data_IF_971616784193
#
_entry.id   IF_971616784193
#
_cell.length_a   1.000
_cell.length_b   1.000
_cell.length_c   1.000
_cell.angle_alpha   90.00
_cell.angle_beta   90.00
_cell.angle_gamma   90.00
#
_symmetry.space_group_name_H-M   'P 1'
#
loop_
_entity.id
_entity.type
_entity.pdbx_description
1 polymer ?
#
# COMPACT_ATOMS: atom_id res chain seq x y z
N UNK A 1 -20.98 -14.78 94.53
CA UNK A 1 -20.34 -13.48 94.42
C UNK A 1 -19.57 -14.39 93.15
N UNK A 2 -19.04 -13.48 92.15
CA UNK A 2 -18.24 -13.62 91.09
C UNK A 2 -16.63 -13.60 91.28
N UNK A 3 -15.70 -14.40 90.22
CA UNK A 3 -14.63 -13.84 89.88
C UNK A 3 -13.58 -14.80 89.48
N UNK A 4 -12.53 -14.58 88.44
CA UNK A 4 -12.66 -13.90 87.23
C UNK A 4 -12.08 -14.71 86.18
N UNK A 5 -12.30 -14.27 85.21
CA UNK A 5 -11.30 -14.54 83.78
C UNK A 5 -9.92 -13.63 83.54
N UNK A 6 -8.94 -14.51 83.10
CA UNK A 6 -7.72 -13.93 82.93
C UNK A 6 -7.67 -13.54 81.16
N UNK A 7 -7.43 -13.00 80.82
CA UNK A 7 -6.83 -12.34 79.13
C UNK A 7 -5.91 -12.68 78.89
N UNK A 8 -5.09 -13.17 78.08
CA UNK A 8 -3.83 -12.81 77.56
C UNK A 8 -3.27 -12.15 76.46
N UNK A 9 -2.36 -11.45 76.49
CA UNK A 9 -1.70 -10.51 75.09
C UNK A 9 -1.87 -10.67 74.00
N UNK A 10 -1.89 -10.27 72.93
CA UNK A 10 -1.66 -10.28 71.93
C UNK A 10 -0.15 -9.37 70.96
N UNK A 11 0.47 -9.92 70.71
CA UNK A 11 2.01 -8.69 70.19
C UNK A 11 1.58 -8.66 68.54
N UNK A 12 1.47 -6.98 68.03
CA UNK A 12 1.45 -7.30 66.77
C UNK A 12 2.96 -6.69 66.43
N UNK A 13 3.32 -7.43 65.12
CA UNK A 13 4.46 -7.09 64.34
C UNK A 13 4.14 -5.98 63.80
N UNK A 14 5.73 -5.06 63.47
CA UNK A 14 5.39 -3.80 63.01
C UNK A 14 6.03 -3.82 61.18
N UNK A 15 5.12 -2.81 60.38
CA UNK A 15 5.19 -2.56 59.10
C UNK A 15 6.08 -2.31 57.99
N UNK A 16 7.08 -2.53 58.79
CA UNK A 16 8.54 -1.48 57.35
C UNK A 16 8.94 -2.39 56.01
N UNK A 17 9.10 -3.76 56.71
CA UNK A 17 10.42 -4.56 55.78
C UNK A 17 9.36 -4.80 54.39
N UNK A 18 8.34 -5.44 54.27
CA UNK A 18 7.65 -5.94 52.90
C UNK A 18 6.90 -5.03 51.85
N UNK A 19 7.56 -3.13 52.10
CA UNK A 19 7.08 -2.00 51.40
C UNK A 19 7.91 -2.34 50.61
N UNK A 20 9.20 -2.11 50.81
CA UNK A 20 10.59 -1.85 50.06
C UNK A 20 10.83 -3.11 49.43
N UNK A 21 10.69 -4.23 49.32
CA UNK A 21 10.53 -5.02 48.56
C UNK A 21 9.69 -5.03 47.12
N UNK A 22 8.48 -5.06 47.73
CA UNK A 22 7.76 -4.75 46.55
C UNK A 22 7.80 -3.25 45.37
N UNK A 23 8.38 -2.57 45.64
CA UNK A 23 9.15 -1.14 44.86
C UNK A 23 9.55 -1.38 44.33
N UNK A 24 10.70 -2.41 44.50
CA UNK A 24 12.17 -2.61 43.65
C UNK A 24 11.82 -4.02 42.60
N UNK A 25 10.99 -4.86 42.96
CA UNK A 25 10.18 -5.78 42.28
C UNK A 25 9.32 -5.10 40.66
N UNK A 26 8.31 -4.22 41.70
CA UNK A 26 7.94 -3.68 40.12
C UNK A 26 8.63 -2.30 39.19
N UNK A 27 9.37 -2.04 39.95
CA UNK A 27 10.30 -1.19 38.85
C UNK A 27 11.47 -1.99 38.12
N UNK A 28 11.64 -3.67 38.31
CA UNK A 28 12.31 -4.46 37.32
C UNK A 28 11.49 -5.34 36.80
N UNK A 29 10.32 -5.03 36.26
CA UNK A 29 9.21 -5.75 35.62
C UNK A 29 8.69 -4.87 34.69
N UNK A 30 9.03 -3.48 34.63
CA UNK A 30 8.55 -1.96 33.61
C UNK A 30 9.44 -2.13 32.35
N UNK A 31 10.69 -2.61 32.38
CA UNK A 31 12.00 -2.77 31.87
C UNK A 31 11.87 -3.37 30.43
N UNK A 32 11.50 -4.87 31.20
CA UNK A 32 11.03 -6.01 29.99
C UNK A 32 9.62 -5.58 29.11
N UNK A 33 8.86 -4.96 29.09
CA UNK A 33 7.84 -4.71 27.82
C UNK A 33 8.09 -4.20 26.62
N UNK A 34 9.17 -3.23 26.22
CA UNK A 34 9.33 -2.48 25.42
C UNK A 34 10.05 -3.31 24.19
N UNK A 35 10.68 -4.04 24.84
CA UNK A 35 11.87 -5.07 23.84
C UNK A 35 11.20 -5.77 23.02
N UNK A 36 9.85 -6.20 22.39
CA UNK A 36 9.70 -7.45 22.13
C UNK A 36 8.94 -6.75 20.69
N UNK A 37 8.54 -5.19 20.85
CA UNK A 37 7.50 -4.32 19.37
C UNK A 37 8.28 -4.14 18.92
N UNK A 38 10.24 -3.11 18.91
CA UNK A 38 11.09 -2.57 19.08
C UNK A 38 12.29 -3.73 17.82
N UNK A 39 12.39 -4.66 18.51
CA UNK A 39 12.95 -6.11 17.80
C UNK A 39 12.20 -6.55 16.80
N UNK A 40 10.78 -6.79 16.94
CA UNK A 40 10.14 -6.99 15.54
C UNK A 40 10.13 -6.23 14.28
N UNK A 41 10.14 -5.13 14.43
CA UNK A 41 10.38 -3.84 13.45
C UNK A 41 11.53 -3.70 13.28
N UNK A 42 12.85 -4.02 14.14
CA UNK A 42 14.02 -4.03 13.39
C UNK A 42 14.15 -5.14 12.40
N UNK A 43 13.51 -6.17 12.72
CA UNK A 43 14.07 -7.53 11.99
C UNK A 43 12.91 -7.09 10.58
N UNK A 44 11.94 -6.84 10.98
CA UNK A 44 10.64 -6.22 9.43
C UNK A 44 11.65 -5.37 8.44
N UNK A 45 12.52 -4.16 9.00
CA UNK A 45 13.25 -3.47 8.10
C UNK A 45 13.93 -4.31 7.30
N UNK A 46 14.68 -5.01 7.87
CA UNK A 46 16.52 -5.83 7.60
C UNK A 46 15.05 -6.87 6.47
N UNK A 47 14.42 -7.47 6.34
CA UNK A 47 14.01 -7.73 5.92
C UNK A 47 13.35 -7.50 4.33
N UNK A 48 12.97 -6.73 4.47
CA UNK A 48 12.73 -5.57 3.43
C UNK A 48 13.71 -5.18 2.91
N UNK A 49 15.02 -4.35 3.81
CA UNK A 49 16.21 -4.30 3.03
C UNK A 49 16.87 -5.54 1.86
N UNK A 50 16.44 -6.70 2.67
CA UNK A 50 17.47 -8.34 2.04
C UNK A 50 16.56 -8.24 1.19
N UNK A 51 14.88 -7.83 0.84
CA UNK A 51 14.37 -8.42 -1.00
C UNK A 51 14.69 -7.33 -1.66
N UNK A 52 14.79 -6.20 -1.01
CA UNK A 52 15.74 -5.27 -2.24
C UNK A 52 16.58 -5.14 -2.56
N UNK A 53 17.45 -5.92 -1.71
CA UNK A 53 18.90 -5.62 -2.26
C UNK A 53 18.99 -7.39 -3.40
N UNK A 54 18.31 -7.82 -3.28
CA UNK A 54 18.12 -9.38 -3.58
C UNK A 54 17.47 -9.38 -4.89
N UNK A 55 17.24 -7.87 -5.27
CA UNK A 55 16.14 -7.79 -6.58
C UNK A 55 16.82 -7.89 -7.64
N UNK A 56 16.22 -7.81 -8.92
CA UNK A 56 17.32 -7.74 -10.11
C UNK A 56 16.85 -6.54 -10.91
N UNK A 57 16.26 -5.28 -10.12
CA UNK A 57 15.89 -3.96 -10.09
C UNK A 57 17.13 -3.31 -10.25
N UNK A 58 17.06 -2.15 -11.23
CA UNK A 58 18.07 -0.98 -10.81
C UNK A 58 17.79 -0.33 -9.94
N UNK A 59 16.24 -0.23 -9.81
CA UNK A 59 15.80 0.69 -8.75
C UNK A 59 15.82 0.11 -7.49
N UNK A 60 15.67 0.89 -6.06
CA UNK A 60 15.82 -0.28 -5.21
C UNK A 60 14.39 -0.87 -4.29
N UNK A 61 13.92 -1.75 -4.84
CA UNK A 61 12.87 -2.42 -5.05
C UNK A 61 12.43 -3.96 -5.79
N UNK A 62 11.75 -4.39 -4.89
CA UNK A 62 11.32 -6.00 -5.52
C UNK A 62 9.91 -5.89 -5.24
N UNK A 63 9.51 -6.91 -6.29
CA UNK A 63 8.26 -7.36 -6.57
C UNK A 63 8.14 -8.75 -6.38
N UNK A 64 6.51 -9.55 -5.50
CA UNK A 64 6.13 -10.78 -5.38
C UNK A 64 4.85 -10.34 -5.90
N UNK A 65 4.60 -12.18 -6.26
CA UNK A 65 3.07 -12.19 -6.11
C UNK A 65 2.70 -13.31 -5.82
N UNK A 66 1.72 -13.66 -5.48
CA UNK A 66 0.74 -15.13 -4.70
C UNK A 66 -0.43 -15.09 -5.11
N UNK A 67 -0.88 -16.21 -6.07
CA UNK A 67 -2.16 -16.38 -6.23
C UNK A 67 -2.98 -17.96 -5.66
N UNK A 68 -4.04 -17.51 -5.24
CA UNK A 68 -5.07 -18.39 -4.65
C UNK A 68 -6.06 -18.95 -5.43
N UNK A 69 -6.94 -19.74 -5.48
CA UNK A 69 -8.05 -20.45 -6.05
C UNK A 69 -8.92 -19.07 -6.42
N UNK A 70 -9.42 -18.48 -5.60
CA UNK A 70 -10.08 -17.04 -5.66
C UNK A 70 -9.43 -15.86 -5.13
N UNK A 71 -8.65 -15.68 -5.30
CA UNK A 71 -7.92 -14.38 -5.00
C UNK A 71 -6.32 -14.11 -5.27
N UNK A 72 -5.80 -13.36 -5.78
CA UNK A 72 -4.57 -12.94 -5.87
C UNK A 72 -3.64 -11.85 -4.88
N UNK A 73 -2.38 -11.57 -4.77
CA UNK A 73 -2.07 -10.59 -4.60
C UNK A 73 -1.00 -10.24 -4.76
N UNK A 74 -0.43 -9.22 -5.21
CA UNK A 74 1.10 -8.20 -5.27
C UNK A 74 1.57 -7.40 -4.40
N UNK A 75 2.96 -7.43 -4.49
CA UNK A 75 3.57 -6.61 -3.47
C UNK A 75 5.04 -5.91 -3.88
N UNK A 76 5.16 -5.08 -3.56
CA UNK A 76 6.13 -3.98 -3.62
C UNK A 76 6.77 -3.57 -2.46
N UNK A 77 8.01 -4.00 -2.06
CA UNK A 77 9.04 -3.64 -1.35
C UNK A 77 10.28 -2.56 -1.51
N UNK A 78 10.11 -1.24 -1.56
CA UNK A 78 11.21 -0.36 -2.33
C UNK A 78 11.72 0.38 -1.32
N UNK A 79 12.47 1.08 -1.47
CA UNK A 79 13.02 2.47 -1.08
C UNK A 79 12.97 3.53 -1.41
N UNK A 80 11.90 4.70 -0.65
CA UNK A 80 11.66 5.83 -1.39
C UNK A 80 12.48 6.93 -0.97
N UNK A 81 13.20 7.61 -1.38
CA UNK A 81 14.01 9.08 -1.04
C UNK A 81 13.00 10.03 -0.56
N UNK A 82 12.37 9.77 0.57
CA UNK A 82 11.74 11.11 1.17
C UNK A 82 11.24 10.34 3.04
N UNK A 83 11.51 11.22 3.71
CA UNK A 83 11.92 11.01 5.15
C UNK A 83 10.18 10.76 5.68
N UNK A 84 10.11 9.89 6.44
CA UNK A 84 8.69 9.06 6.97
C UNK A 84 7.61 9.80 7.44
N UNK A 85 7.98 10.82 8.17
CA UNK A 85 6.85 12.60 7.65
C UNK A 85 6.45 12.94 6.85
N UNK A 86 7.34 13.40 5.82
CA UNK A 86 6.86 13.47 4.56
C UNK A 86 6.03 12.76 4.43
N UNK A 87 5.88 11.36 4.17
CA UNK A 87 4.95 10.10 3.55
C UNK A 87 3.39 10.17 4.56
N UNK A 88 4.03 10.39 5.91
CA UNK A 88 2.56 9.96 6.80
C UNK A 88 1.56 11.78 6.93
N UNK A 89 2.41 12.73 6.72
CA UNK A 89 1.55 13.95 6.63
C UNK A 89 1.37 14.08 5.00
N UNK A 90 1.06 13.32 4.23
CA UNK A 90 0.65 13.66 2.40
C UNK A 90 -0.12 12.05 2.26
N UNK A 91 0.27 10.57 2.77
CA UNK A 91 -0.47 9.81 2.50
C UNK A 91 -1.92 9.11 3.88
N UNK A 92 -2.23 10.15 4.52
CA UNK A 92 -3.27 10.11 5.28
C UNK A 92 -4.47 10.87 5.04
N UNK A 93 -3.95 11.68 3.66
CA UNK A 93 -5.02 12.48 3.27
C UNK A 93 -5.93 11.55 1.80
N UNK A 94 -7.35 11.53 1.58
CA UNK A 94 -7.76 11.27 0.77
C UNK A 94 -7.82 11.50 -0.78
N UNK A 95 -7.39 13.22 -0.76
CA UNK A 95 -7.20 13.89 -1.79
C UNK A 95 -5.70 13.69 -2.26
N UNK A 96 -4.97 12.98 -1.55
CA UNK A 96 -4.00 12.60 -2.24
C UNK A 96 -3.53 11.48 -2.52
N UNK A 97 -4.83 10.35 -2.35
CA UNK A 97 -4.86 9.27 -3.25
C UNK A 97 -5.73 9.25 -3.97
N UNK A 98 -6.58 10.28 -4.23
CA UNK A 98 -7.51 10.68 -5.32
C UNK A 98 -6.46 10.52 -6.74
N UNK A 99 -5.37 11.68 -6.45
CA UNK A 99 -3.99 12.33 -7.15
C UNK A 99 -3.07 11.27 -7.59
N UNK A 100 -2.85 10.11 -6.83
CA UNK A 100 -1.87 9.07 -6.84
C UNK A 100 -2.87 8.13 -8.03
N UNK A 101 -3.99 7.43 -7.90
CA UNK A 101 -4.87 7.19 -8.36
C UNK A 101 -5.21 7.10 -9.81
N UNK A 102 -5.85 9.08 -9.78
CA UNK A 102 -5.46 9.26 -11.26
C UNK A 102 -4.63 9.06 -12.16
N UNK A 103 -3.24 8.79 -11.82
CA UNK A 103 -2.14 8.82 -12.38
C UNK A 103 -1.99 7.58 -13.49
N UNK A 104 -3.17 6.39 -13.10
CA UNK A 104 -3.04 5.30 -14.23
C UNK A 104 -3.73 5.48 -15.21
N UNK A 105 -3.64 4.63 -16.20
CA UNK A 105 -4.35 4.41 -17.46
C UNK A 105 -5.68 4.51 -18.14
N UNK A 106 -6.22 3.95 -16.39
CA UNK A 106 -8.05 3.17 -16.94
C UNK A 106 -8.33 3.92 -15.63
N UNK A 107 -8.10 4.96 -14.58
CA UNK A 107 -8.46 5.76 -14.02
C UNK A 107 -9.24 6.67 -14.53
N UNK A 108 -10.50 7.26 -14.66
CA UNK A 108 -10.96 8.50 -15.73
C UNK A 108 -11.39 9.32 -14.90
N UNK A 109 -11.65 9.48 -13.36
CA UNK A 109 -11.65 9.84 -12.18
C UNK A 109 -11.25 9.62 -10.92
N UNK A 110 -10.88 10.46 -10.40
CA UNK A 110 -10.90 10.27 -8.45
C UNK A 110 -11.88 11.18 -7.63
N UNK A 111 -12.97 10.69 -6.85
CA UNK A 111 -13.17 12.49 -6.16
C UNK A 111 -13.53 12.08 -4.71
N UNK A 112 -13.31 12.97 -3.62
CA UNK A 112 -13.86 12.81 -2.62
C UNK A 112 -13.93 13.97 -2.19
N UNK A 113 -14.90 13.72 -0.90
CA UNK A 113 -15.46 15.26 -0.36
C UNK A 113 -14.79 15.38 1.07
N UNK A 114 -14.13 16.25 0.99
CA UNK A 114 -13.60 17.20 2.21
C UNK A 114 -14.25 17.36 3.48
N UNK A 115 -16.07 17.76 2.88
CA UNK A 115 -16.58 18.28 3.67
C UNK A 115 -18.12 17.12 3.59
N UNK A 116 -17.81 16.43 3.00
CA UNK A 116 -19.10 14.95 3.84
C UNK A 116 -18.57 14.54 5.21
N UNK A 117 -19.69 13.43 5.16
CA UNK A 117 -19.81 13.07 6.14
C UNK A 117 -18.31 11.94 6.40
N UNK A 118 -18.02 11.49 5.20
CA UNK A 118 -17.35 10.73 5.18
C UNK A 118 -16.17 11.50 4.65
N UNK A 119 -15.12 11.74 5.14
CA UNK A 119 -13.92 12.61 4.51
C UNK A 119 -12.79 11.67 4.03
N UNK A 120 -13.05 10.09 4.31
CA UNK A 120 -11.75 9.16 4.17
C UNK A 120 -12.52 8.76 2.93
N UNK A 121 -13.42 8.83 2.12
CA UNK A 121 -14.00 8.31 1.15
C UNK A 121 -13.40 8.27 -0.05
N UNK A 122 -13.46 7.90 -1.17
CA UNK A 122 -13.03 7.86 -2.50
C UNK A 122 -13.82 7.48 -3.26
N UNK A 123 -14.86 7.59 -4.24
CA UNK A 123 -15.14 7.31 -5.60
C UNK A 123 -14.27 7.20 -6.80
N UNK A 124 -13.76 6.33 -7.43
CA UNK A 124 -12.99 5.99 -8.22
C UNK A 124 -13.54 5.46 -9.74
N UNK A 125 -13.15 6.07 -10.53
CA UNK A 125 -13.83 5.96 -11.87
C UNK A 125 -13.22 5.10 -12.86
N UNK A 126 -13.17 3.58 -13.37
CA UNK A 126 -12.17 3.68 -13.99
C UNK A 126 -13.11 2.57 -15.11
N UNK A 127 -12.29 2.83 -16.51
CA UNK A 127 -12.73 2.71 -17.61
C UNK A 127 -12.03 1.77 -18.32
N UNK A 128 -12.91 1.29 -19.17
CA UNK A 128 -12.23 0.51 -20.59
C UNK A 128 -10.74 0.84 -21.23
N UNK A 129 -10.23 -0.31 -21.37
CA UNK A 129 -9.17 0.58 -22.50
C UNK A 129 -10.15 1.31 -24.42
N UNK A 130 -9.74 2.35 -24.58
CA UNK A 130 -10.34 3.30 -25.26
C UNK A 130 -11.35 4.47 -24.85
N UNK A 131 -12.05 5.08 -25.51
CA UNK A 131 -12.52 6.40 -25.28
C UNK A 131 -13.32 5.62 -25.01
N UNK A 132 -14.92 5.71 -23.64
CA UNK A 132 -15.68 5.91 -23.38
C UNK A 132 -16.24 7.59 -22.27
N UNK A 133 -17.59 7.28 -22.37
CA UNK A 133 -18.04 8.34 -21.43
C UNK A 133 -18.12 7.87 -20.44
N UNK A 134 -17.74 9.39 -19.41
CA UNK A 134 -17.90 8.71 -17.73
C UNK A 134 -18.78 7.91 -16.80
N UNK A 135 -19.76 8.25 -17.65
CA UNK A 135 -21.47 7.09 -16.82
C UNK A 135 -20.91 6.41 -17.81
N UNK A 136 -20.21 5.23 -18.72
CA UNK A 136 -19.55 4.07 -18.85
C UNK A 136 -18.62 3.78 -17.98
N UNK A 137 -17.72 4.34 -17.38
CA UNK A 137 -16.75 4.03 -16.20
C UNK A 137 -17.21 3.24 -15.27
N UNK A 138 -16.81 2.25 -14.80
CA UNK A 138 -17.24 1.10 -13.76
C UNK A 138 -17.00 2.03 -12.21
N UNK A 139 -17.85 2.30 -11.82
CA UNK A 139 -17.33 3.44 -10.20
C UNK A 139 -16.96 2.11 -9.12
N UNK A 140 -15.98 2.23 -8.50
CA UNK A 140 -15.14 1.54 -7.39
C UNK A 140 -15.20 2.86 -5.90
N UNK A 141 -16.47 2.56 -5.00
CA UNK A 141 -15.86 3.07 -3.57
C UNK A 141 -15.23 2.17 -3.01
N UNK A 142 -14.07 3.47 -2.36
CA UNK A 142 -12.76 2.77 -1.03
C UNK A 142 -12.88 3.75 -0.18
N UNK A 143 -12.49 3.43 0.81
CA UNK A 143 -12.34 3.92 2.23
C UNK A 143 -10.94 3.89 2.50
N UNK A 144 -10.27 4.85 2.43
CA UNK A 144 -8.96 5.25 3.35
C UNK A 144 -9.03 4.93 4.79
N UNK A 145 -8.65 4.24 4.96
CA UNK A 145 -8.30 3.45 6.66
C UNK A 145 -6.94 3.98 7.12
N UNK A 146 -6.61 4.95 7.74
CA UNK A 146 -5.27 5.38 8.55
C UNK A 146 -4.98 4.67 9.78
N UNK A 147 -4.73 3.08 9.98
CA UNK A 147 -4.54 2.41 11.28
C UNK A 147 -3.25 2.70 11.96
N UNK A 148 -2.35 3.33 11.75
CA UNK A 148 -1.16 3.79 12.44
C UNK A 148 -0.50 4.77 12.02
N UNK A 149 0.10 5.89 12.62
CA UNK A 149 0.27 7.56 12.12
C UNK A 149 1.59 6.97 13.73
N UNK A 150 2.68 6.47 14.02
CA UNK A 150 3.75 6.25 14.96
C UNK A 150 5.36 6.93 14.14
N UNK A 151 5.47 7.67 15.35
CA UNK A 151 7.25 7.79 14.96
C UNK A 151 8.33 7.05 14.20
N UNK A 152 7.93 5.64 14.30
CA UNK A 152 8.87 4.81 13.17
C UNK A 152 7.94 3.76 12.31
N UNK A 153 6.82 4.54 12.03
CA UNK A 153 6.03 3.40 11.20
C UNK A 153 4.77 4.42 10.95
N UNK A 154 4.01 3.85 9.86
CA UNK A 154 3.06 4.48 9.24
C UNK A 154 2.25 3.41 8.25
N UNK A 155 0.96 2.99 8.86
CA UNK A 155 0.36 1.83 8.05
C UNK A 155 -1.57 2.57 7.63
N UNK A 156 -1.77 2.24 6.59
CA UNK A 156 -3.05 2.48 6.02
C UNK A 156 -3.21 1.36 4.75
N UNK A 157 -4.49 1.95 4.42
CA UNK A 157 -5.36 1.17 3.10
C UNK A 157 -6.41 1.72 2.65
N UNK A 158 -6.24 1.29 1.36
CA UNK A 158 -7.25 1.80 0.18
C UNK A 158 -8.18 0.25 0.35
N UNK A 159 -9.17 0.48 0.92
CA UNK A 159 -10.17 -0.69 0.80
C UNK A 159 -11.64 -0.57 0.26
N UNK A 160 -12.22 -1.54 -0.55
CA UNK A 160 -13.22 -1.54 -1.25
C UNK A 160 -14.02 -2.66 -1.54
N UNK A 161 -15.33 -3.24 -1.05
CA UNK A 161 -15.60 -4.41 -1.22
C UNK A 161 -16.40 -5.30 -2.46
N UNK A 162 -16.29 -3.92 -3.47
CA UNK A 162 -16.35 -4.33 -4.97
C UNK A 162 -14.91 -4.20 -5.75
N UNK A 163 -14.95 -4.42 -6.98
CA UNK A 163 -13.40 -4.16 -7.63
C UNK A 163 -14.32 -4.06 -9.01
N UNK A 164 -13.38 -3.64 -10.03
CA UNK A 164 -13.47 -3.70 -11.51
C UNK A 164 -14.00 -4.83 -12.03
N UNK A 165 -14.80 -4.84 -12.81
CA UNK A 165 -14.70 -6.17 -13.58
C UNK A 165 -15.58 -7.65 -12.98
N UNK A 166 -16.19 -7.12 -11.60
CA UNK A 166 -16.82 -8.33 -10.82
C UNK A 166 -15.45 -9.02 -10.76
N UNK A 167 -14.87 -8.47 -9.94
CA UNK A 167 -13.34 -8.50 -8.69
C UNK A 167 -14.10 -7.83 -7.29
N UNK A 168 -13.84 -8.42 -6.19
CA UNK A 168 -14.29 -7.86 -5.21
C UNK A 168 -13.01 -8.16 -4.09
N UNK A 169 -13.35 -7.15 -2.79
CA UNK A 169 -12.11 -7.20 -1.81
C UNK A 169 -10.82 -6.56 -2.27
N UNK A 170 -11.38 -5.55 -2.89
CA UNK A 170 -10.35 -4.59 -3.57
C UNK A 170 -9.58 -3.95 -1.89
N UNK A 171 -7.94 -4.25 -2.14
CA UNK A 171 -7.25 -3.90 -1.22
C UNK A 171 -5.55 -3.20 -1.47
N UNK A 172 -5.73 -1.75 -1.16
CA UNK A 172 -4.13 -1.43 -1.52
C UNK A 172 -3.79 -0.92 0.09
N UNK A 173 -3.05 -1.62 0.48
CA UNK A 173 -1.97 -1.53 1.30
C UNK A 173 -1.21 -0.86 1.39
N UNK A 174 -0.34 -0.07 1.98
CA UNK A 174 0.81 0.15 2.49
C UNK A 174 0.97 0.53 3.86
N UNK A 175 2.42 -0.26 3.76
CA UNK A 175 3.05 0.31 5.59
C UNK A 175 4.60 0.65 4.85
N UNK A 176 5.17 1.67 6.18
CA UNK A 176 6.35 2.42 5.73
C UNK A 176 7.14 2.79 7.17
N UNK A 177 8.16 2.57 7.33
CA UNK A 177 9.38 2.66 8.11
C UNK A 177 10.11 3.30 7.67
N UNK A 178 11.24 4.48 8.92
CA UNK A 178 12.37 5.17 8.05
C UNK A 178 13.50 4.33 7.92
N UNK A 179 14.29 4.82 6.77
CA UNK A 179 15.59 4.13 6.61
C UNK A 179 16.71 5.11 6.72
N UNK A 180 17.07 5.40 7.71
CA UNK A 180 17.88 6.66 8.01
C UNK A 180 16.90 7.83 7.80
N UNK A 181 17.89 9.41 8.07
CA UNK A 181 16.94 10.43 7.96
C UNK A 181 16.09 10.88 6.91
N UNK A 182 16.78 10.39 5.60
CA UNK A 182 16.32 11.05 4.05
C UNK A 182 15.32 10.30 3.59
N UNK A 183 14.94 8.70 3.65
CA UNK A 183 14.15 7.92 3.14
C UNK A 183 13.76 7.03 4.17
N UNK A 184 12.74 5.85 3.43
CA UNK A 184 11.68 5.30 4.00
C UNK A 184 11.43 4.02 3.39
N UNK A 185 11.72 2.78 3.90
CA UNK A 185 11.17 1.37 3.28
C UNK A 185 9.74 1.64 3.53
N UNK A 186 9.13 0.99 2.27
CA UNK A 186 8.01 0.99 2.08
C UNK A 186 7.10 -0.60 1.35
N UNK A 187 6.09 -0.54 2.15
CA UNK A 187 5.35 -2.16 1.50
C UNK A 187 4.23 -1.81 1.27
N UNK A 188 4.26 -1.92 -0.26
CA UNK A 188 3.04 -1.73 -0.60
C UNK A 188 2.77 -3.25 -1.23
N UNK A 189 1.26 -3.59 -0.57
CA UNK A 189 0.36 -4.95 -0.92
C UNK A 189 -1.06 -4.36 -2.09
N UNK A 190 -1.02 -5.00 -2.98
CA UNK A 190 -2.54 -4.74 -3.89
C UNK A 190 -2.80 -6.23 -3.82
N UNK A 191 -4.21 -6.45 -3.31
CA UNK A 191 -4.85 -8.11 -3.49
C UNK A 191 -6.64 -7.54 -3.71
N UNK A 192 -7.00 -8.79 -4.83
CA UNK A 192 -8.10 -8.47 -4.96
C UNK A 192 -8.47 -10.12 -5.02
N UNK A 193 -10.58 -10.16 -4.91
CA UNK A 193 -10.92 -11.29 -4.81
C UNK A 193 -11.38 -11.65 -6.13
N UNK A 194 -11.45 -12.70 -6.76
CA UNK A 194 -13.05 -13.54 -7.98
C UNK A 194 -13.55 -14.34 -7.08
N UNK A 195 -15.54 -14.21 -7.74
CA UNK A 195 -15.96 -15.86 -7.68
C UNK A 195 -15.54 -16.61 -9.09
N UNK A 196 -16.37 -17.63 -9.01
CA UNK A 196 -16.13 -18.98 -9.99
C UNK A 196 -15.87 -18.35 -11.19
N UNK A 197 -17.22 -17.32 -11.84
CA UNK A 197 -17.66 -16.66 -13.04
C UNK A 197 -15.75 -15.95 -13.48
N UNK A 198 -15.59 -15.12 -12.86
CA UNK A 198 -14.70 -13.93 -12.89
C UNK A 198 -13.50 -14.76 -12.80
N UNK A 199 -13.58 -15.85 -12.08
CA UNK A 199 -12.07 -16.85 -12.45
C UNK A 199 -11.89 -17.50 -13.82
N UNK A 200 -13.19 -17.90 -14.94
CA UNK A 200 -13.04 -18.39 -15.88
C UNK A 200 -12.97 -17.32 -16.72
N UNK A 201 -13.43 -16.04 -16.62
CA UNK A 201 -13.26 -15.09 -16.97
C UNK A 201 -11.55 -14.78 -17.72
N UNK A 202 -10.97 -14.67 -16.32
CA UNK A 202 -10.06 -14.28 -15.78
C UNK A 202 -8.69 -15.84 -16.44
N UNK A 203 -9.03 -16.61 -17.09
CA UNK A 203 -8.70 -17.75 -17.01
C UNK A 203 -8.81 -17.93 -18.92
N UNK A 204 -10.12 -17.41 -19.32
CA UNK A 204 -10.06 -17.42 -20.63
C UNK A 204 -9.29 -16.19 -21.23
N UNK A 205 -9.39 -15.24 -20.90
CA UNK A 205 -8.30 -13.68 -20.86
C UNK A 205 -6.62 -14.05 -21.45
N UNK A 206 -6.31 -14.75 -20.35
CA UNK A 206 -4.61 -14.85 -20.47
C UNK A 206 -4.76 -16.21 -21.28
N UNK A 207 -5.82 -16.93 -21.75
CA UNK A 207 -5.65 -18.11 -22.88
C UNK A 207 -5.62 -17.64 -23.95
N UNK A 208 -6.35 -16.26 -24.46
CA UNK A 208 -6.42 -15.88 -25.35
C UNK A 208 -5.63 -14.22 -25.45
N UNK A 209 -6.48 -13.33 -25.61
CA UNK A 209 -5.69 -11.88 -25.83
C UNK A 209 -4.90 -11.30 -25.02
N UNK A 210 -5.19 -11.99 -23.74
CA UNK A 210 -4.14 -11.98 -22.19
C UNK A 210 -2.87 -12.32 -22.30
N UNK A 211 -2.54 -13.43 -23.38
CA UNK A 211 -1.50 -14.25 -23.27
C UNK A 211 -0.21 -13.55 -23.03
N UNK A 212 -0.08 -12.79 -23.91
CA UNK A 212 1.59 -11.73 -23.67
C UNK A 212 1.56 -10.72 -22.52
N UNK A 213 0.58 -10.77 -21.65
CA UNK A 213 0.78 -9.96 -20.49
C UNK A 213 0.62 -10.32 -19.78
N UNK A 214 2.49 -10.17 -19.64
CA UNK A 214 3.83 -10.81 -18.20
C UNK A 214 4.03 -9.73 -17.24
N UNK A 215 4.00 -10.11 -16.22
CA UNK A 215 4.46 -9.53 -14.93
C UNK A 215 6.32 -9.76 -15.17
N UNK A 216 6.97 -9.24 -13.74
CA UNK A 216 8.14 -8.80 -13.72
C UNK A 216 8.91 -10.18 -12.85
N UNK A 217 8.12 -11.16 -12.21
CA UNK A 217 8.97 -12.19 -11.36
C UNK A 217 9.18 -13.38 -12.84
N UNK A 218 10.56 -13.67 -12.98
CA UNK A 218 11.42 -14.43 -14.44
C UNK A 218 11.20 -16.21 -13.56
N UNK A 219 10.00 -16.73 -14.05
CA UNK A 219 9.81 -18.45 -13.88
C UNK A 219 10.65 -19.06 -14.47
N UNK A 220 11.56 -18.81 -15.19
CA UNK A 220 12.71 -19.50 -16.17
C UNK A 220 12.89 -18.80 -16.86
N UNK A 221 13.93 -19.45 -18.28
CA UNK A 221 14.43 -19.17 -19.50
C UNK A 221 13.72 -19.75 -20.44
N UNK A 222 13.72 -19.01 -21.49
CA UNK A 222 13.63 -19.68 -23.03
C UNK A 222 14.39 -20.28 -23.60
N UNK A 223 14.45 -21.24 -24.46
CA UNK A 223 15.41 -21.35 -25.19
C UNK A 223 16.47 -20.55 -25.65
N UNK A 224 16.61 -19.70 -25.94
CA UNK A 224 17.37 -18.44 -26.51
C UNK A 224 18.35 -18.01 -25.35
N UNK A 225 17.74 -18.69 -24.36
CA UNK A 225 18.35 -17.83 -22.70
C UNK A 225 17.61 -16.49 -22.02
N UNK A 226 16.60 -16.04 -23.09
CA UNK A 226 15.78 -15.15 -22.58
C UNK A 226 15.23 -15.05 -21.13
N UNK A 227 14.65 -14.04 -20.00
CA UNK A 227 13.68 -14.84 -19.22
C UNK A 227 12.26 -14.82 -19.69
N UNK A 228 11.39 -15.85 -19.40
CA UNK A 228 10.45 -15.62 -19.02
C UNK A 228 9.83 -15.62 -18.51
N UNK A 229 8.91 -14.55 -18.11
CA UNK A 229 8.04 -13.85 -17.15
C UNK A 229 7.08 -14.65 -16.59
N UNK A 230 6.62 -14.35 -15.74
CA UNK A 230 4.98 -14.78 -14.75
C UNK A 230 4.09 -14.62 -15.76
N UNK A 231 2.61 -15.34 -16.39
CA UNK A 231 1.89 -14.46 -16.59
C UNK A 231 0.61 -14.86 -15.93
N UNK A 232 -0.52 -14.83 -16.81
CA UNK A 232 -1.74 -14.92 -16.11
C UNK A 232 -2.26 -13.61 -14.95
N UNK A 233 -3.32 -14.06 -13.97
CA UNK A 233 -3.39 -13.45 -12.70
C UNK A 233 -2.47 -13.14 -12.05
N UNK A 234 -0.96 -13.53 -12.08
CA UNK A 234 0.42 -13.13 -11.35
C UNK A 234 0.85 -12.27 -11.89
N UNK A 235 1.21 -12.36 -13.30
CA UNK A 235 1.38 -11.33 -14.37
C UNK A 235 0.50 -10.06 -14.02
N UNK A 236 -0.58 -10.24 -14.33
CA UNK A 236 -1.74 -9.10 -13.94
C UNK A 236 -1.79 -8.18 -13.10
N UNK A 237 -1.17 -8.69 -11.64
CA UNK A 237 -1.30 -7.91 -10.30
C UNK A 237 -0.11 -7.62 -10.05
N UNK A 238 1.27 -8.15 -10.74
CA UNK A 238 2.74 -7.66 -10.92
C UNK A 238 2.45 -6.32 -11.32
N UNK A 239 1.74 -5.94 -12.55
CA UNK A 239 2.20 -5.15 -13.13
C UNK A 239 1.39 -3.98 -12.80
N UNK A 240 -0.21 -4.58 -11.88
CA UNK A 240 -0.79 -3.14 -11.34
C UNK A 240 -0.18 -3.02 -10.42
N UNK A 241 0.23 -3.73 -9.36
CA UNK A 241 1.19 -3.21 -8.15
C UNK A 241 1.97 -2.08 -7.92
N UNK A 242 2.90 -2.96 -9.48
CA UNK A 242 4.34 -1.74 -10.02
C UNK A 242 3.40 -0.51 -10.18
N UNK A 243 2.56 -0.31 -10.61
CA UNK A 243 1.98 1.00 -11.53
C UNK A 243 1.15 2.07 -10.10
N UNK A 244 0.70 1.21 -9.45
CA UNK A 244 0.82 2.28 -8.02
C UNK A 244 1.83 2.16 -7.26
N UNK A 245 3.06 1.89 -7.06
CA UNK A 245 4.10 1.90 -6.81
C UNK A 245 4.85 3.34 -7.53
N UNK A 246 4.90 3.26 -8.89
CA UNK A 246 5.72 4.32 -9.65
C UNK A 246 4.25 5.26 -9.40
N UNK A 247 3.27 5.60 -9.49
CA UNK A 247 2.41 6.51 -8.96
C UNK A 247 2.54 7.15 -7.55
N UNK A 248 2.62 6.42 -6.64
CA UNK A 248 2.95 6.84 -5.23
C UNK A 248 4.39 7.86 -4.92
N UNK A 249 5.67 7.37 -6.07
CA UNK A 249 6.63 7.33 -6.14
C UNK A 249 6.92 9.13 -7.08
N UNK A 250 5.87 9.22 -8.13
CA UNK A 250 6.12 10.34 -8.59
C UNK A 250 5.11 11.29 -8.03
N UNK A 251 4.32 11.27 -7.18
CA UNK A 251 3.70 11.95 -6.33
C UNK A 251 4.15 12.30 -5.48
N UNK A 252 4.79 11.97 -4.42
CA UNK A 252 6.15 12.17 -3.53
C UNK A 252 7.10 12.68 -4.23
N UNK A 253 7.52 12.64 -5.34
CA UNK A 253 8.64 13.43 -6.04
C UNK A 253 8.06 14.74 -6.36
N UNK A 254 7.40 14.91 -6.35
CA UNK A 254 6.56 15.77 -7.38
C UNK A 254 5.72 16.85 -5.82
N UNK A 255 5.78 17.03 -4.79
CA UNK A 255 5.18 17.52 -3.59
C UNK A 255 5.71 19.03 -3.52
N UNK A 256 7.11 19.22 -3.91
CA UNK A 256 8.11 20.09 -3.71
C UNK A 256 7.54 21.24 -5.31
N UNK A 257 7.14 21.23 -6.12
CA UNK A 257 6.58 21.49 -7.23
C UNK A 257 5.31 22.74 -6.82
N UNK A 258 5.37 23.74 -7.41
CA UNK A 258 4.61 24.85 -7.28
C UNK A 258 2.52 23.71 -8.28
N UNK A 259 1.79 24.13 -7.27
CA UNK A 259 0.34 23.37 -7.47
C UNK A 259 0.20 23.47 -8.61
N UNK A 260 0.24 24.36 -9.73
CA UNK A 260 -0.09 24.57 -11.83
C UNK A 260 1.00 24.01 -12.08
N UNK A 261 2.45 23.34 -11.60
CA UNK A 261 3.05 22.51 -12.47
C UNK A 261 2.84 21.01 -12.10
N UNK A 262 2.38 20.86 -11.13
CA UNK A 262 2.07 19.42 -10.74
C UNK A 262 1.70 18.38 -11.82
N UNK A 263 0.67 18.58 -11.59
CA UNK A 263 -0.62 17.10 -12.60
C UNK A 263 -0.08 17.61 -13.74
N UNK A 264 0.12 17.66 -14.33
CA UNK A 264 1.48 18.28 -16.01
C UNK A 264 2.26 17.34 -15.57
N UNK A 265 3.44 17.72 -14.83
CA UNK A 265 4.47 16.94 -14.58
C UNK A 265 4.22 15.72 -13.76
N UNK A 266 3.20 15.02 -13.00
CA UNK A 266 3.22 14.06 -13.09
C UNK A 266 2.64 13.04 -13.48
N UNK A 267 1.72 13.32 -14.40
CA UNK A 267 1.48 12.84 -15.63
C UNK A 267 2.56 12.40 -16.51
N UNK A 268 3.29 12.94 -17.16
CA UNK A 268 4.55 12.79 -17.76
C UNK A 268 5.61 11.78 -16.98
N UNK A 269 6.01 12.01 -15.66
CA UNK A 269 6.35 11.60 -14.78
C UNK A 269 6.65 10.27 -14.87
N UNK A 270 5.19 9.77 -14.59
CA UNK A 270 4.17 8.48 -14.71
C UNK A 270 4.73 7.51 -16.26
N UNK A 271 4.23 8.39 -16.93
CA UNK A 271 4.26 8.00 -18.17
C UNK A 271 5.67 7.05 -18.59
N UNK A 272 6.88 8.02 -18.44
CA UNK A 272 8.19 7.95 -18.81
C UNK A 272 8.35 6.89 -17.51
N UNK A 273 7.90 6.55 -15.99
CA UNK A 273 8.32 5.77 -15.61
C UNK A 273 8.03 4.14 -15.64
N UNK A 274 7.01 4.24 -16.36
CA UNK A 274 5.89 2.98 -16.82
C UNK A 274 6.74 2.42 -17.93
N UNK A 275 7.21 3.65 -18.96
CA UNK A 275 8.32 3.23 -19.63
C UNK A 275 9.44 2.63 -19.82
N UNK A 276 10.03 2.58 -18.74
CA UNK A 276 11.00 1.70 -18.18
C UNK A 276 10.60 0.53 -18.13
N UNK A 277 9.72 -0.24 -18.24
CA UNK A 277 9.44 -1.28 -18.01
C UNK A 277 8.26 -2.27 -19.74
N UNK A 278 8.88 -1.66 -20.59
CA UNK A 278 7.97 -1.27 -21.80
C UNK A 278 7.18 -2.93 -21.97
N UNK A 279 7.83 -4.21 -21.67
CA UNK A 279 7.67 -5.44 -21.74
C UNK A 279 6.56 -5.28 -20.80
N UNK A 280 6.40 -5.18 -19.96
CA UNK A 280 5.54 -5.37 -18.96
C UNK A 280 4.42 -4.17 -18.63
N UNK A 281 4.68 -2.74 -19.25
CA UNK A 281 3.53 -1.80 -18.81
C UNK A 281 3.31 -1.04 -19.83
N UNK A 282 3.92 -0.95 -21.02
CA UNK A 282 3.50 -0.37 -22.07
C UNK A 282 2.25 -0.18 -22.30
N UNK A 283 1.65 0.63 -22.91
CA UNK A 283 0.10 0.10 -23.51
C UNK A 283 0.10 1.01 -24.38
N UNK A 284 -0.08 2.48 -24.44
CA UNK A 284 -0.36 3.64 -25.47
C UNK A 284 0.94 4.46 -25.17
N UNK A 285 0.90 5.31 -26.58
CA UNK A 285 2.17 6.10 -26.33
C UNK A 285 1.81 7.66 -25.59
N UNK A 286 3.04 8.03 -25.38
CA UNK A 286 2.96 9.63 -24.49
C UNK A 286 1.40 10.40 -24.92
N UNK A 287 1.67 10.83 -26.29
CA UNK A 287 0.49 11.45 -26.71
C UNK A 287 -0.45 11.39 -26.47
N UNK A 288 -1.01 9.79 -26.77
CA UNK A 288 -2.51 9.29 -26.72
C UNK A 288 -2.61 9.09 -25.11
N UNK A 289 -2.02 8.98 -24.14
CA UNK A 289 -2.18 9.11 -23.07
C UNK A 289 -2.28 10.38 -21.79
N UNK A 290 -1.31 11.35 -22.65
CA UNK A 290 -1.45 12.69 -21.99
C UNK A 290 -2.70 13.18 -22.34
N UNK A 291 -2.94 13.15 -23.94
CA UNK A 291 -4.44 13.78 -24.62
C UNK A 291 -5.80 12.95 -23.58
N UNK A 292 -5.48 12.03 -23.28
CA UNK A 292 -6.27 11.47 -22.35
C UNK A 292 -6.48 11.85 -20.93
N UNK A 293 -5.71 12.16 -20.32
CA UNK A 293 -5.54 12.46 -19.13
C UNK A 293 -6.23 13.62 -18.90
N UNK A 294 -5.45 14.71 -19.47
CA UNK A 294 -5.95 16.19 -19.89
C UNK A 294 -7.72 16.42 -20.15
N UNK A 295 -8.08 15.23 -21.06
CA UNK A 295 -9.72 15.35 -21.15
C UNK A 295 -10.33 14.97 -19.86
N UNK A 296 -9.92 14.07 -19.41
CA UNK A 296 -10.29 13.22 -18.42
C UNK A 296 -10.37 14.57 -16.80
N UNK A 297 -9.42 15.56 -16.83
CA UNK A 297 -9.20 15.94 -15.57
C UNK A 297 -10.39 17.21 -16.14
N UNK A 298 -10.22 17.63 -17.28
CA UNK A 298 -11.42 19.12 -17.58
C UNK A 298 -12.85 18.58 -17.51
N UNK A 299 -13.28 17.11 -17.50
CA UNK A 299 -14.28 16.88 -17.03
C UNK A 299 -14.79 16.30 -15.68
N UNK A 300 -13.58 16.90 -15.19
CA UNK A 300 -13.91 16.71 -13.05
C UNK A 300 -14.29 17.95 -12.48
N UNK A 301 -15.69 18.31 -11.93
CA UNK A 301 -15.66 19.46 -11.26
C UNK A 301 -14.91 19.97 -10.61
N UNK A 302 -14.13 21.52 -10.84
CA UNK A 302 -13.52 22.41 -10.24
C UNK A 302 -12.69 22.13 -8.65
N UNK A 303 -12.28 21.84 -8.16
CA UNK A 303 -11.94 21.88 -6.82
C UNK A 303 -12.36 22.66 -6.01
#
# INVERSE_FOLDING_TARGET
MPHSHLARPTVRPAPGWRRLIRIVLCLALSCLVGAPAAAQDAATRERWREAIAASPFEAPLSVVSEARAYGVSGSIHARISRPLPVLAGELTSAAAWCEILFLHLNVEACRHEPHAERPDALSVHVGRRGFQPLEEAQRIDLTLEVRAVLPQYLSLGLEGDQGPYGTRAFRLRLQAMPDGEAASLVHLRYSLAYGTPARLALWAYFNSVGRDRVGFTVVGREADGSPRYVGGVRGMIERNVMRFYLALEVHLATLALPESDRLETRLRRWFAATERYPRQLHELDEATYLAQKRREQARQPAR
#
